data_IF_114898444830
#
_entry.id   IF_114898444830
#
_cell.length_a   1.000
_cell.length_b   1.000
_cell.length_c   1.000
_cell.angle_alpha   90.00
_cell.angle_beta   90.00
_cell.angle_gamma   90.00
#
_symmetry.space_group_name_H-M   'P 1'
#
loop_
_entity.id
_entity.type
_entity.pdbx_description
1 polymer ?
#
# COMPACT_ATOMS: atom_id res chain seq x y z
N UNK A 1 24.97 -16.70 11.28
CA UNK A 1 25.68 -17.93 9.96
C UNK A 1 26.11 -17.09 8.87
N UNK A 2 26.58 -17.72 7.85
CA UNK A 2 26.28 -17.68 6.75
C UNK A 2 25.71 -18.37 5.99
N UNK A 3 24.91 -18.11 5.16
CA UNK A 3 23.62 -19.06 4.21
C UNK A 3 23.71 -18.77 2.77
N UNK A 4 24.59 -19.49 1.94
CA UNK A 4 24.31 -19.17 0.86
C UNK A 4 23.13 -19.89 0.01
N UNK A 5 22.15 -18.42 -0.53
CA UNK A 5 21.19 -18.88 -1.44
C UNK A 5 20.77 -18.86 -3.15
N UNK A 6 20.42 -19.76 -3.20
CA UNK A 6 20.22 -20.24 -5.15
C UNK A 6 19.08 -19.32 -5.79
N UNK A 7 19.50 -18.01 -6.10
CA UNK A 7 18.03 -17.14 -6.48
C UNK A 7 18.65 -16.80 -7.93
N UNK A 8 17.25 -17.51 -8.97
CA UNK A 8 17.09 -16.64 -10.14
C UNK A 8 17.43 -15.61 -10.59
N UNK A 9 17.93 -15.72 -11.61
CA UNK A 9 18.81 -14.28 -12.24
C UNK A 9 17.45 -13.41 -12.16
N UNK A 10 16.41 -13.64 -12.78
CA UNK A 10 15.25 -12.49 -12.76
C UNK A 10 14.99 -11.88 -11.56
N UNK A 11 14.80 -12.95 -10.40
CA UNK A 11 14.29 -12.07 -9.19
C UNK A 11 15.96 -11.47 -8.66
N UNK A 12 16.45 -12.02 -8.75
CA UNK A 12 18.09 -11.11 -8.68
C UNK A 12 18.35 -10.02 -9.21
N UNK A 13 17.78 -9.68 -10.53
CA UNK A 13 17.62 -8.72 -11.15
C UNK A 13 16.52 -7.52 -10.37
N UNK A 14 15.17 -8.28 -10.13
CA UNK A 14 13.99 -7.38 -9.52
C UNK A 14 14.90 -6.83 -8.15
N UNK A 15 15.57 -7.76 -7.35
CA UNK A 15 15.84 -7.60 -6.18
C UNK A 15 17.43 -6.13 -6.34
N UNK A 16 18.14 -6.12 -7.02
CA UNK A 16 18.95 -5.07 -7.28
C UNK A 16 18.19 -3.68 -7.53
N UNK A 17 16.56 -4.20 -8.39
CA UNK A 17 16.52 -2.68 -9.11
C UNK A 17 15.60 -2.05 -7.47
N UNK A 18 14.87 -3.11 -6.82
CA UNK A 18 14.41 -2.65 -5.44
C UNK A 18 15.50 -1.86 -4.25
N UNK A 19 16.73 -2.50 -4.48
CA UNK A 19 17.92 -2.06 -3.54
C UNK A 19 18.81 -1.00 -3.79
N UNK A 20 18.52 -0.63 -5.55
CA UNK A 20 18.69 0.88 -5.45
C UNK A 20 17.85 1.49 -5.41
N UNK A 21 16.48 1.52 -5.82
CA UNK A 21 15.49 2.26 -5.54
C UNK A 21 15.26 2.67 -4.22
N UNK A 22 15.41 1.91 -2.72
CA UNK A 22 15.53 1.97 -1.45
C UNK A 22 16.54 2.42 -1.23
N UNK A 23 17.99 2.51 -1.94
CA UNK A 23 18.92 3.05 -1.23
C UNK A 23 19.85 2.10 -0.31
N UNK A 24 19.39 0.64 -0.18
CA UNK A 24 19.56 -0.44 0.55
C UNK A 24 20.54 -1.57 -0.56
N UNK A 25 21.32 -2.27 0.84
CA UNK A 25 21.64 -3.85 0.09
C UNK A 25 20.64 -4.45 -0.03
N UNK A 26 21.07 -5.18 -1.19
CA UNK A 26 20.60 -6.61 -1.40
C UNK A 26 20.24 -7.70 -0.17
N UNK A 27 20.88 -7.69 1.04
CA UNK A 27 21.35 -8.30 2.13
C UNK A 27 20.25 -7.99 2.76
N UNK A 28 20.37 -6.71 3.26
CA UNK A 28 19.68 -5.91 3.81
C UNK A 28 17.26 -6.37 3.74
N UNK A 29 17.50 -6.16 2.05
CA UNK A 29 16.25 -6.74 1.59
C UNK A 29 15.80 -8.39 2.16
N UNK A 30 16.90 -9.18 1.80
CA UNK A 30 16.81 -10.04 2.17
C UNK A 30 16.06 -10.72 3.44
N UNK A 31 16.96 -9.81 4.73
CA UNK A 31 16.98 -10.26 5.62
C UNK A 31 15.47 -9.56 6.31
N UNK A 32 14.74 -8.40 5.71
CA UNK A 32 13.89 -7.78 6.29
C UNK A 32 12.77 -8.65 5.63
N UNK A 33 12.80 -9.54 3.89
CA UNK A 33 11.77 -10.36 3.84
C UNK A 33 11.54 -11.43 4.59
N UNK A 34 12.72 -12.17 5.12
CA UNK A 34 12.83 -13.23 5.93
C UNK A 34 11.99 -12.53 7.26
N UNK A 35 12.21 -11.45 7.94
CA UNK A 35 11.83 -11.20 8.84
C UNK A 35 10.70 -11.10 9.21
N UNK A 36 9.69 -10.37 8.26
CA UNK A 36 8.49 -10.05 7.46
C UNK A 36 7.84 -11.70 7.68
N UNK A 37 8.41 -12.95 6.46
CA UNK A 37 7.68 -13.72 6.65
C UNK A 37 7.65 -14.41 7.85
N UNK A 38 9.04 -14.50 8.89
CA UNK A 38 8.87 -15.46 9.92
C UNK A 38 7.80 -14.72 10.88
N UNK A 39 7.50 -13.16 11.01
CA UNK A 39 6.83 -12.48 11.84
C UNK A 39 5.21 -12.77 11.29
N UNK A 40 4.85 -13.17 10.81
CA UNK A 40 3.48 -13.45 9.98
C UNK A 40 2.99 -12.38 9.66
N UNK A 41 3.94 -11.13 9.05
CA UNK A 41 3.90 -10.23 8.75
C UNK A 41 3.68 -10.02 6.97
N UNK A 42 3.03 -11.78 6.65
CA UNK A 42 2.41 -11.32 4.93
C UNK A 42 1.00 -10.88 5.48
N UNK A 43 1.35 -9.27 5.78
CA UNK A 43 0.55 -8.33 5.25
C UNK A 43 0.59 -8.69 3.89
N UNK A 44 -0.72 -9.24 3.87
CA UNK A 44 -1.02 -9.05 2.17
C UNK A 44 -0.38 -8.25 1.03
N UNK A 45 0.53 -8.89 0.43
CA UNK A 45 0.90 -7.77 -0.92
C UNK A 45 -0.75 -7.06 -1.35
N UNK A 46 -0.32 -5.95 -1.35
CA UNK A 46 -1.29 -4.87 -1.95
C UNK A 46 -2.47 -5.37 -2.84
N UNK A 47 -2.94 -6.25 -2.62
CA UNK A 47 -4.15 -5.93 -2.56
C UNK A 47 -4.75 -5.06 -2.28
N UNK A 48 -5.43 -4.19 -3.74
CA UNK A 48 -6.20 -3.06 -3.10
C UNK A 48 -7.22 -3.12 -2.26
N UNK A 49 -6.90 -3.64 -1.11
CA UNK A 49 -8.15 -4.33 -0.44
C UNK A 49 -7.83 -3.42 1.10
N UNK A 50 -7.60 -2.28 1.53
CA UNK A 50 -7.34 -1.97 2.67
C UNK A 50 -8.49 -2.42 3.56
N UNK A 51 -8.42 -3.50 4.31
CA UNK A 51 -9.56 -3.92 5.37
C UNK A 51 -9.18 -3.70 6.61
N UNK A 52 -8.52 -2.63 6.80
CA UNK A 52 -8.30 -1.80 8.38
C UNK A 52 -8.81 -0.24 8.30
N UNK A 53 -9.33 0.67 7.32
CA UNK A 53 -9.87 1.46 7.44
C UNK A 53 -11.08 1.81 6.15
N UNK A 54 -11.64 0.74 6.04
CA UNK A 54 -12.82 0.88 5.23
C UNK A 54 -14.18 1.47 6.20
N UNK A 55 -14.01 1.91 7.27
CA UNK A 55 -15.36 2.24 7.50
C UNK A 55 -15.16 3.70 7.62
N UNK A 56 -14.32 4.71 7.27
CA UNK A 56 -13.95 5.91 7.28
C UNK A 56 -14.23 6.50 5.96
N UNK A 57 -13.48 6.04 4.24
CA UNK A 57 -13.19 5.80 3.66
C UNK A 57 -14.01 6.17 2.19
N UNK A 58 -14.52 7.25 2.60
CA UNK A 58 -15.90 8.06 2.08
C UNK A 58 -15.41 7.77 0.22
N UNK A 59 -14.36 7.50 -0.17
CA UNK A 59 -13.81 7.35 -1.67
C UNK A 59 -12.92 6.05 -2.03
N UNK A 60 -13.06 6.17 -2.93
CA UNK A 60 -12.53 4.51 -4.02
C UNK A 60 -11.27 5.23 -4.63
N UNK A 61 -10.71 4.83 -5.38
CA UNK A 61 -10.10 4.87 -6.61
C UNK A 61 -10.27 3.91 -7.73
N UNK A 62 -10.64 4.17 -9.25
CA UNK A 62 -11.26 3.49 -9.90
C UNK A 62 -10.07 2.69 -10.64
N UNK A 63 -10.87 2.01 -11.83
CA UNK A 63 -9.53 1.30 -12.55
C UNK A 63 -8.25 2.00 -13.58
N UNK A 64 -8.80 3.92 -13.46
CA UNK A 64 -8.34 4.62 -13.95
C UNK A 64 -6.90 5.71 -13.23
N UNK A 65 -7.62 5.04 -11.87
CA UNK A 65 -6.49 5.90 -10.71
C UNK A 65 -7.19 7.08 -10.50
N UNK A 66 -8.51 7.70 -10.87
CA UNK A 66 -9.15 8.62 -10.38
C UNK A 66 -10.02 8.34 -9.22
N UNK A 67 -9.44 8.95 -7.59
CA UNK A 67 -10.66 9.02 -6.59
C UNK A 67 -12.00 9.32 -6.95
N UNK A 68 -13.21 8.53 -6.61
CA UNK A 68 -14.00 8.56 -6.56
C UNK A 68 -14.83 8.15 -5.77
N UNK A 69 -15.86 8.96 -5.12
CA UNK A 69 -16.79 9.27 -4.23
C UNK A 69 -17.60 7.85 -4.44
N UNK A 70 -17.52 7.27 -2.91
CA UNK A 70 -18.36 6.27 -2.62
C UNK A 70 -20.06 6.65 -2.33
N UNK A 71 -21.08 6.26 -3.54
CA UNK A 71 -22.50 6.41 -3.35
C UNK A 71 -23.25 5.40 -2.85
N UNK A 72 -23.95 6.15 -1.55
CA UNK A 72 -24.62 5.06 -1.02
C UNK A 72 -25.85 4.41 -1.87
N UNK A 73 -26.47 3.78 -1.75
CA UNK A 73 -27.81 2.73 -2.61
C UNK A 73 -28.94 3.37 -2.03
N UNK A 74 -28.57 3.97 -0.80
CA UNK A 74 -29.96 4.31 -0.08
C UNK A 74 -30.08 5.39 0.11
N UNK A 75 -29.98 6.56 -1.13
CA UNK A 75 -29.85 7.77 -1.06
C UNK A 75 -29.98 8.68 -0.67
N UNK A 76 -29.08 8.55 0.63
CA UNK A 76 -28.43 9.41 1.91
C UNK A 76 -27.17 10.51 1.47
N UNK A 77 -27.00 10.91 1.52
CA UNK A 77 -25.74 11.76 1.71
C UNK A 77 -24.68 11.59 2.22
N UNK A 78 -23.77 10.80 1.24
CA UNK A 78 -22.50 10.70 2.00
C UNK A 78 -21.89 11.70 2.06
N UNK A 79 -21.37 12.52 1.16
CA UNK A 79 -20.00 13.71 1.31
C UNK A 79 -21.15 14.99 1.52
N UNK A 80 -21.06 15.34 2.89
CA UNK A 80 -21.86 16.67 3.42
C UNK A 80 -20.51 17.86 2.96
N UNK A 81 -21.17 18.86 2.57
CA UNK A 81 -20.45 20.07 2.85
C UNK A 81 -19.00 20.42 3.85
N UNK A 82 -20.04 19.77 4.93
CA UNK A 82 -19.19 19.99 6.35
C UNK A 82 -17.35 18.98 5.91
N UNK A 83 -17.39 17.82 5.64
CA UNK A 83 -16.63 16.93 5.66
C UNK A 83 -15.61 17.40 3.97
N UNK A 84 -16.34 17.95 3.06
CA UNK A 84 -15.57 18.76 2.16
C UNK A 84 -14.66 20.08 2.79
N UNK A 85 -15.11 20.97 3.16
CA UNK A 85 -14.67 21.92 4.45
C UNK A 85 -13.03 21.54 5.17
N UNK A 86 -14.06 20.57 5.82
CA UNK A 86 -12.84 19.97 7.04
C UNK A 86 -11.71 19.57 5.81
N UNK A 87 -11.66 18.73 4.98
CA UNK A 87 -10.82 17.99 4.08
C UNK A 87 -9.69 19.72 3.24
N UNK A 88 -10.68 20.59 3.13
CA UNK A 88 -9.93 21.33 2.25
C UNK A 88 -9.04 22.41 3.29
N UNK A 89 -9.38 22.55 4.86
CA UNK A 89 -8.86 22.91 5.73
C UNK A 89 -7.36 22.11 5.92
N UNK A 90 -7.80 20.50 6.06
CA UNK A 90 -6.54 19.88 6.73
C UNK A 90 -5.46 20.21 5.15
N UNK A 91 -5.98 20.51 3.60
CA UNK A 91 -5.36 19.97 2.65
C UNK A 91 -4.66 21.47 2.62
N UNK A 92 -5.25 22.80 3.67
CA UNK A 92 -4.58 24.04 3.35
C UNK A 92 -4.98 25.17 2.00
N UNK A 93 -6.48 24.07 1.95
CA UNK A 93 -7.11 25.08 0.30
C UNK A 93 -8.26 25.73 0.20
#
# INVERSE_FOLDING_TARGET
>A
MKTTIDLPDTLYRRLKIRAAESGVTIRHLVVQGIERELAGDIEKAPDISSAADDQRSHSYVDGRGWPVLKRSPDDHTVVTNEFVNRLREDEGV
#
